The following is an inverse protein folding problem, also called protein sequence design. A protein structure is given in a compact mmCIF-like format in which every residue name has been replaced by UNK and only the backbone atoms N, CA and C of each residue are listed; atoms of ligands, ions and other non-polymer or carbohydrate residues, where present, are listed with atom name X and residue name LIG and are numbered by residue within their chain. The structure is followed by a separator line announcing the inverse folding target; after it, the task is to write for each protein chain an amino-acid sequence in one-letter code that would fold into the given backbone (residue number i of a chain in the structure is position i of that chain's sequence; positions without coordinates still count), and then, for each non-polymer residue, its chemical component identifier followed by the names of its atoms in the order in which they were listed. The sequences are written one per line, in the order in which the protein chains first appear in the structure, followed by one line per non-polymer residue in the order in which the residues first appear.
data_IF_526274231936
#
_entry.id   IF_526274231936
#
_cell.length_a   1.000
_cell.length_b   1.000
_cell.length_c   1.000
_cell.angle_alpha   90.00
_cell.angle_beta   90.00
_cell.angle_gamma   90.00
#
_symmetry.space_group_name_H-M   'P 1'
#
loop_
_entity.id
_entity.type
_entity.pdbx_description
1 polymer ?
#
# COMPACT_ATOMS: atom_id res chain seq x y z
N UNK A 1 -16.09 6.09 -9.48
CA UNK A 1 -15.30 5.93 -7.97
C UNK A 1 -13.88 5.20 -8.37
N UNK A 2 -13.05 5.89 -8.11
CA UNK A 2 -11.68 5.67 -8.57
C UNK A 2 -10.93 4.89 -7.47
N UNK A 3 -10.31 3.75 -8.12
CA UNK A 3 -9.96 3.00 -6.68
C UNK A 3 -8.42 2.98 -6.25
N UNK A 4 -7.91 2.41 -5.49
CA UNK A 4 -7.10 2.82 -4.29
C UNK A 4 -5.74 1.58 -5.38
N UNK A 5 -4.59 2.22 -5.39
CA UNK A 5 -3.80 1.31 -5.95
C UNK A 5 -2.87 0.08 -4.73
N UNK A 6 -3.54 -1.15 -4.81
CA UNK A 6 -2.93 -2.11 -4.08
C UNK A 6 -1.78 -2.83 -4.62
N UNK A 7 -0.55 -3.27 -4.08
CA UNK A 7 0.52 -3.60 -4.63
C UNK A 7 1.14 -4.93 -3.57
N UNK A 8 0.84 -5.89 -4.31
CA UNK A 8 0.90 -7.16 -3.56
C UNK A 8 2.68 -7.62 -3.89
N UNK A 9 3.65 -7.97 -2.79
CA UNK A 9 5.11 -8.37 -1.75
C UNK A 9 5.03 -9.50 -1.83
N UNK A 10 5.49 -10.70 -1.72
CA UNK A 10 6.02 -11.34 -0.68
C UNK A 10 7.11 -11.13 -0.58
N UNK A 11 7.41 -11.77 0.83
CA UNK A 11 8.81 -11.71 1.63
C UNK A 11 9.19 -13.24 2.57
N UNK A 12 10.69 -12.69 2.77
CA UNK A 12 11.03 -14.34 3.43
C UNK A 12 11.48 -13.59 5.16
N UNK A 13 10.79 -12.83 5.53
CA UNK A 13 11.04 -12.40 7.00
C UNK A 13 10.81 -14.12 7.63
N UNK A 14 10.95 -13.93 8.74
CA UNK A 14 10.54 -14.19 10.22
C UNK A 14 9.95 -13.47 10.92
N UNK A 15 9.32 -14.09 11.84
CA UNK A 15 8.54 -13.37 13.23
C UNK A 15 9.10 -12.18 13.85
N UNK A 16 10.88 -12.47 13.68
CA UNK A 16 11.15 -11.44 14.72
C UNK A 16 11.98 -9.91 13.74
N UNK A 17 12.40 -10.78 12.70
CA UNK A 17 12.36 -9.68 11.31
C UNK A 17 10.91 -8.63 11.00
N UNK A 18 9.56 -9.24 11.02
CA UNK A 18 8.26 -8.75 11.09
C UNK A 18 8.31 -7.62 12.62
N UNK A 19 8.43 -8.28 13.52
CA UNK A 19 8.37 -7.76 14.66
C UNK A 19 9.36 -6.20 14.88
N UNK A 20 10.33 -6.17 14.54
CA UNK A 20 11.31 -5.32 14.00
C UNK A 20 11.12 -4.23 12.67
N UNK A 21 10.24 -4.55 11.92
CA UNK A 21 9.94 -4.53 10.43
C UNK A 21 10.08 -2.85 10.31
N UNK A 22 9.41 -1.96 10.99
CA UNK A 22 9.18 -0.38 11.54
C UNK A 22 10.37 0.08 11.10
N UNK A 23 11.25 -0.29 12.56
CA UNK A 23 12.78 -0.08 12.47
C UNK A 23 13.58 -0.24 11.45
N UNK A 24 13.18 -1.56 10.85
CA UNK A 24 14.61 -1.82 9.46
C UNK A 24 13.95 -1.21 8.53
N UNK A 25 12.65 -0.91 8.21
CA UNK A 25 12.20 0.22 6.76
C UNK A 25 12.93 1.52 7.06
N UNK A 26 12.62 2.25 8.20
CA UNK A 26 13.28 3.16 8.32
C UNK A 26 14.83 3.56 8.60
N UNK A 27 15.42 2.58 8.59
CA UNK A 27 17.08 2.19 8.56
C UNK A 27 17.61 2.38 7.27
N UNK A 28 16.70 1.61 6.31
CA UNK A 28 16.78 0.76 5.15
C UNK A 28 16.25 2.14 4.26
N UNK A 29 15.23 2.88 4.39
CA UNK A 29 14.88 4.45 3.64
C UNK A 29 15.50 5.82 3.86
N UNK A 30 16.50 5.78 4.82
CA UNK A 30 16.87 7.12 5.51
C UNK A 30 18.21 6.96 4.04
N UNK A 31 19.01 6.29 3.83
CA UNK A 31 19.99 7.00 2.93
C UNK A 31 19.08 7.13 0.86
N UNK A 32 17.68 7.23 1.02
CA UNK A 32 17.00 7.19 -0.41
C UNK A 32 16.13 7.85 0.04
N UNK A 33 15.87 8.82 1.03
CA UNK A 33 14.75 9.94 0.87
C UNK A 33 14.73 11.07 0.19
N UNK A 34 16.11 11.40 -0.03
CA UNK A 34 16.22 12.55 -1.51
C UNK A 34 15.97 11.77 -2.73
N UNK A 35 15.92 10.61 -2.85
CA UNK A 35 15.45 10.14 -4.30
C UNK A 35 14.22 9.65 -4.49
N UNK A 36 13.37 9.24 -3.79
CA UNK A 36 12.05 8.93 -3.42
C UNK A 36 11.35 9.83 -3.27
N UNK A 37 10.69 10.54 -4.52
CA UNK A 37 9.69 11.39 -4.67
C UNK A 37 8.19 10.76 -5.33
N UNK A 38 7.57 10.19 -4.27
CA UNK A 38 6.27 9.89 -4.63
C UNK A 38 4.95 11.27 -4.32
N UNK A 39 5.08 11.51 -5.66
CA UNK A 39 3.89 12.63 -5.93
C UNK A 39 2.90 12.44 -5.82
N UNK A 40 2.09 12.12 -4.25
CA UNK A 40 0.87 11.99 -4.25
C UNK A 40 -0.22 12.98 -4.61
N UNK A 41 -0.67 13.03 -5.85
CA UNK A 41 -1.35 13.96 -6.41
C UNK A 41 -2.94 13.96 -5.85
N UNK A 42 -2.74 15.05 -4.46
CA UNK A 42 -4.66 14.96 -3.69
C UNK A 42 -5.20 15.59 -4.48
N UNK A 43 -6.55 15.12 -4.92
CA UNK A 43 -7.75 15.44 -4.88
C UNK A 43 -8.32 15.50 -3.58
N UNK A 44 -7.97 14.17 -3.03
CA UNK A 44 -8.17 13.89 -1.45
C UNK A 44 -7.10 13.65 -0.48
N UNK A 45 -6.86 14.75 0.00
CA UNK A 45 -5.07 14.45 1.41
C UNK A 45 -6.17 14.31 2.73
N UNK A 46 -6.00 13.37 3.63
CA UNK A 46 -6.71 13.43 4.58
C UNK A 46 -4.91 13.14 6.07
N UNK A 47 -4.56 13.94 6.50
CA UNK A 47 -3.59 13.64 7.27
C UNK A 47 -4.48 12.52 8.64
N UNK A 48 -3.80 11.46 8.77
CA UNK A 48 -4.04 11.06 10.23
C UNK A 48 -3.38 12.14 11.80
N UNK A 49 -4.38 12.77 11.86
CA UNK A 49 -3.77 13.80 12.84
C UNK A 49 -4.04 13.18 14.73
N UNK A 50 -3.08 13.09 15.27
CA UNK A 50 -3.32 12.33 16.36
C UNK A 50 -4.04 13.76 17.52
N UNK A 51 -5.07 13.47 17.41
CA UNK A 51 -6.00 14.16 18.28
C UNK A 51 -5.88 13.68 19.70
N UNK A 52 -5.34 15.08 20.23
CA UNK A 52 -5.38 15.05 21.99
C UNK A 52 -7.13 14.83 22.77
N UNK A 53 -7.04 13.75 23.30
CA UNK A 53 -8.49 12.98 24.10
C UNK A 53 -9.50 13.35 23.03
N UNK A 54 -9.63 11.97 23.11
CA UNK A 54 -11.20 11.29 22.83
C UNK A 54 -11.96 11.54 21.88
N UNK A 55 -11.91 11.47 20.50
CA UNK A 55 -13.09 10.95 19.50
C UNK A 55 -11.87 11.47 17.96
N UNK A 56 -12.76 10.19 16.85
CA UNK A 56 -12.60 10.59 15.19
C UNK A 56 -13.47 11.77 14.72
N UNK A 57 -13.56 12.79 15.05
CA UNK A 57 -14.79 13.95 14.61
C UNK A 57 -13.86 14.14 13.03
N UNK A 58 -14.57 13.33 11.94
CA UNK A 58 -14.32 13.81 10.44
C UNK A 58 -15.04 15.07 10.06
N UNK A 59 -13.84 16.18 10.33
CA UNK A 59 -14.22 17.45 10.11
C UNK A 59 -13.93 17.64 8.88
N UNK A 60 -14.08 17.31 7.47
CA UNK A 60 -14.23 18.27 6.07
C UNK A 60 -14.46 19.35 6.36
N UNK A 61 -13.07 20.06 6.40
CA UNK A 61 -12.82 21.80 6.52
C UNK A 61 -12.37 21.86 5.14
N UNK A 62 -13.60 22.41 4.46
CA UNK A 62 -13.24 23.45 2.86
C UNK A 62 -12.18 24.17 2.62
N UNK A 63 -11.02 24.07 3.37
CA UNK A 63 -9.96 25.25 3.33
C UNK A 63 -8.64 25.16 2.94
N UNK A 64 -7.92 25.63 2.21
CA UNK A 64 -6.89 24.84 1.11
C UNK A 64 -5.67 25.17 2.55
N UNK A 65 -5.82 24.97 3.77
CA UNK A 65 -4.56 25.29 4.92
C UNK A 65 -3.64 23.70 5.14
N UNK A 66 -3.78 22.83 4.41
CA UNK A 66 -3.32 21.28 4.58
C UNK A 66 -2.07 21.64 3.86
N UNK A 67 -1.57 22.04 3.07
CA UNK A 67 -0.66 22.10 2.00
C UNK A 67 0.39 22.50 3.11
N UNK A 68 0.32 23.23 3.99
CA UNK A 68 1.04 24.36 4.69
C UNK A 68 1.19 23.33 6.05
N UNK A 69 0.39 22.10 6.08
CA UNK A 69 0.94 21.30 7.50
C UNK A 69 1.95 20.21 6.90
N UNK A 70 2.01 19.76 5.36
CA UNK A 70 2.63 18.67 5.24
C UNK A 70 3.83 19.24 4.90
N UNK A 71 4.03 20.97 4.62
CA UNK A 71 5.26 21.63 4.50
C UNK A 71 5.53 21.81 5.97
N UNK A 72 5.12 21.71 7.61
CA UNK A 72 5.67 21.66 8.80
C UNK A 72 6.41 20.61 9.31
N UNK A 73 6.04 19.32 8.71
CA UNK A 73 6.80 18.27 9.08
C UNK A 73 8.22 18.48 8.53
N UNK A 74 9.22 18.26 9.19
CA UNK A 74 10.43 18.18 8.66
C UNK A 74 10.53 16.50 8.11
N UNK A 75 11.43 17.02 6.86
CA UNK A 75 11.23 16.05 6.08
C UNK A 75 11.72 14.37 6.36
N UNK A 76 12.55 14.30 7.42
CA UNK A 76 12.75 12.98 8.25
C UNK A 76 11.47 12.87 8.97
N UNK A 77 10.72 13.12 9.29
CA UNK A 77 9.40 12.86 10.33
C UNK A 77 8.49 12.34 9.01
N UNK A 78 8.49 12.45 7.84
CA UNK A 78 7.38 12.59 6.92
C UNK A 78 7.47 10.93 6.29
N UNK A 79 9.07 10.16 6.38
CA UNK A 79 9.17 9.08 6.11
C UNK A 79 9.18 7.70 7.49
N UNK A 80 8.84 8.01 8.19
CA UNK A 80 8.57 7.31 9.63
C UNK A 80 7.48 6.14 9.28
N UNK A 81 7.90 4.95 9.36
CA UNK A 81 7.39 3.68 9.19
C UNK A 81 7.13 3.62 10.95
N UNK A 82 5.63 3.34 11.01
CA UNK A 82 5.21 2.82 12.62
C UNK A 82 4.16 2.54 12.48
N UNK A 83 3.73 0.99 13.76
CA UNK A 83 2.59 0.24 14.22
C UNK A 83 1.50 0.84 13.83
N UNK A 84 0.20 0.30 13.35
CA UNK A 84 -0.84 1.09 12.87
C UNK A 84 -1.17 0.42 14.35
N UNK A 85 -1.81 1.11 15.40
CA UNK A 85 -2.55 0.61 16.49
C UNK A 85 -3.65 1.71 16.70
N UNK A 86 -4.99 1.01 16.84
CA UNK A 86 -6.29 2.07 17.35
C UNK A 86 -6.51 1.85 18.92
N UNK A 87 -5.60 1.37 19.61
CA UNK A 87 -5.62 0.98 21.37
C UNK A 87 -4.25 1.16 22.18
N UNK A 88 -2.79 1.38 21.08
CA UNK A 88 -1.56 2.29 21.81
C UNK A 88 -0.53 1.54 21.12
N UNK A 89 0.13 2.28 21.29
CA UNK A 89 2.21 2.31 20.62
C UNK A 89 2.98 1.34 21.26
N UNK A 90 2.22 0.19 21.70
CA UNK A 90 3.14 -0.86 22.51
C UNK A 90 3.48 -2.13 21.37
N UNK A 91 4.24 -2.93 21.47
CA UNK A 91 5.14 -4.04 20.86
C UNK A 91 4.20 -5.48 20.89
N UNK A 92 3.47 -5.13 22.19
CA UNK A 92 3.08 -6.14 23.25
C UNK A 92 1.48 -6.43 22.05
N UNK A 93 0.98 -5.21 21.57
CA UNK A 93 0.04 -5.49 20.47
C UNK A 93 -0.38 -6.05 19.25
N UNK A 94 1.66 -6.01 18.60
CA UNK A 94 1.76 -6.55 17.34
C UNK A 94 1.44 -8.32 16.96
N UNK A 95 1.61 -8.74 18.49
CA UNK A 95 1.53 -10.33 18.30
C UNK A 95 0.51 -10.79 18.59
N UNK A 96 -0.43 -10.38 19.11
CA UNK A 96 -2.43 -10.61 19.73
C UNK A 96 -2.91 -10.06 17.85
N UNK A 97 -2.62 -8.82 17.13
CA UNK A 97 -3.17 -8.85 16.53
C UNK A 97 -2.68 -9.56 15.41
N UNK A 98 -1.50 -10.26 15.00
CA UNK A 98 -1.32 -11.33 14.20
C UNK A 98 -1.86 -12.49 14.83
N UNK A 99 -2.07 -12.73 15.88
CA UNK A 99 -3.09 -13.89 16.11
C UNK A 99 -4.54 -13.95 15.64
N UNK A 100 -4.95 -12.79 15.83
CA UNK A 100 -6.71 -12.30 15.84
C UNK A 100 -6.62 -12.27 14.14
N UNK A 101 -6.01 -11.32 13.90
CA UNK A 101 -6.19 -11.33 11.83
C UNK A 101 -5.40 -12.05 10.72
N UNK A 102 -3.86 -12.13 11.36
CA UNK A 102 -3.37 -13.33 10.46
C UNK A 102 -1.97 -12.24 9.93
N UNK A 103 -2.39 -11.31 10.28
CA UNK A 103 -1.95 -9.34 9.51
C UNK A 103 -1.04 -8.76 10.51
N UNK A 104 -0.21 -7.56 10.55
CA UNK A 104 0.08 -6.65 11.12
C UNK A 104 0.20 -5.63 10.28
N UNK A 105 -0.38 -4.28 10.52
CA UNK A 105 -1.03 -2.93 10.01
C UNK A 105 0.21 -2.27 10.23
N UNK A 106 1.18 -1.31 9.21
CA UNK A 106 2.22 -0.44 9.41
C UNK A 106 1.73 0.72 8.34
N UNK A 107 1.95 2.17 9.38
CA UNK A 107 0.76 3.02 8.29
C UNK A 107 2.67 3.92 8.44
N UNK A 108 2.86 3.98 7.00
CA UNK A 108 3.94 4.92 6.18
C UNK A 108 3.99 6.53 5.89
N UNK A 109 4.75 6.86 5.48
CA UNK A 109 4.39 8.42 4.70
C UNK A 109 3.49 7.99 3.36
N UNK A 110 2.84 9.30 3.58
CA UNK A 110 2.11 10.20 2.36
C UNK A 110 1.32 8.91 2.43
N UNK A 111 0.06 8.64 3.29
CA UNK A 111 -0.98 7.77 2.95
C UNK A 111 -0.80 6.32 2.45
N UNK A 112 0.72 5.91 2.79
CA UNK A 112 1.00 4.26 2.36
C UNK A 112 0.75 3.50 3.87
N UNK A 113 0.48 2.46 3.64
CA UNK A 113 0.39 1.17 4.66
C UNK A 113 0.62 -0.02 4.30
N UNK A 114 1.19 -0.83 4.99
CA UNK A 114 1.60 -2.25 4.56
C UNK A 114 0.67 -2.95 5.65
N UNK A 115 0.27 -3.97 5.36
CA UNK A 115 -0.29 -5.14 6.02
C UNK A 115 0.63 -6.10 5.53
N UNK A 116 1.02 -6.79 6.73
CA UNK A 116 2.22 -7.89 6.26
C UNK A 116 1.28 -9.10 6.91
N UNK A 117 1.64 -10.21 6.39
CA UNK A 117 1.13 -11.20 6.85
C UNK A 117 2.11 -12.59 6.94
N UNK A 118 1.87 -13.45 7.14
CA UNK A 118 3.01 -14.64 7.58
C UNK A 118 3.97 -14.62 6.51
N UNK A 119 3.34 -14.69 4.68
CA UNK A 119 4.07 -14.97 3.52
C UNK A 119 4.24 -13.96 2.74
N UNK A 120 3.27 -13.30 3.13
CA UNK A 120 3.32 -11.79 1.52
C UNK A 120 2.75 -10.81 2.34
N UNK A 121 2.86 -9.49 1.71
CA UNK A 121 2.18 -8.09 2.19
C UNK A 121 1.85 -7.46 1.03
N UNK A 122 0.56 -6.50 1.22
CA UNK A 122 0.20 -5.52 0.42
C UNK A 122 0.53 -4.43 1.40
N UNK A 123 0.95 -3.47 0.27
CA UNK A 123 1.16 -1.95 0.06
C UNK A 123 -0.02 -1.49 -0.85
N UNK A 124 -1.05 -0.64 0.67
CA UNK A 124 -1.75 0.37 -0.22
C UNK A 124 -1.25 1.71 0.21
N UNK A 125 -2.21 2.30 -0.81
CA UNK A 125 -1.58 3.36 -1.45
C UNK A 125 -2.59 5.05 -1.54
N UNK A 126 -2.06 5.88 -1.25
CA UNK A 126 -3.58 7.25 -1.23
C UNK A 126 -3.10 7.22 -2.91
N UNK A 127 -2.37 6.59 -4.10
CA UNK A 127 -2.33 7.34 -5.21
C UNK A 127 -3.18 6.02 -6.00
N UNK A 128 -4.48 6.69 -6.67
CA UNK A 128 -5.27 6.29 -7.20
C UNK A 128 -4.74 5.56 -8.56
N UNK A 129 -5.33 4.35 -8.75
CA UNK A 129 -4.95 3.69 -10.12
C UNK A 129 -5.08 4.18 -11.04
N UNK A 130 -5.90 4.81 -11.86
CA UNK A 130 -6.06 5.65 -13.43
C UNK A 130 -4.58 6.52 -13.40
N UNK A 131 -4.69 7.30 -11.85
CA UNK A 131 -3.53 8.18 -12.07
C UNK A 131 -2.08 7.65 -12.25
N UNK A 132 -1.70 6.10 -11.48
CA UNK A 132 -0.51 5.54 -11.85
C UNK A 132 -0.83 4.72 -13.29
N UNK A 133 -1.76 4.92 -13.80
CA UNK A 133 -1.97 4.12 -15.52
C UNK A 133 -1.51 4.92 -16.25
N UNK A 134 -1.98 6.22 -16.03
CA UNK A 134 -2.02 7.42 -16.93
C UNK A 134 -1.17 8.60 -16.59
N UNK A 135 -0.32 8.39 -15.72
CA UNK A 135 0.56 9.45 -15.70
C UNK A 135 2.23 9.03 -15.48
N UNK A 136 2.69 9.15 -16.40
CA UNK A 136 4.24 8.12 -16.51
C UNK A 136 5.15 8.41 -15.53
N UNK A 137 5.24 9.89 -14.63
CA UNK A 137 6.20 10.52 -13.98
C UNK A 137 5.35 9.34 -12.33
N UNK A 138 4.49 9.57 -12.23
CA UNK A 138 3.70 8.94 -10.85
C UNK A 138 4.12 7.16 -10.88
N UNK A 139 4.16 7.33 -11.93
CA UNK A 139 4.47 4.86 -12.37
C UNK A 139 5.75 5.14 -11.99
N UNK A 140 6.77 5.95 -12.83
CA UNK A 140 7.96 5.51 -12.67
C UNK A 140 8.22 5.72 -11.01
N UNK A 141 7.84 6.97 -10.83
CA UNK A 141 8.60 6.94 -9.29
C UNK A 141 8.25 6.40 -8.33
N UNK A 142 6.67 5.69 -8.50
CA UNK A 142 5.83 4.48 -7.35
C UNK A 142 6.78 3.41 -7.98
N UNK A 143 7.20 3.27 -9.27
CA UNK A 143 7.73 1.70 -9.87
C UNK A 143 9.41 1.38 -9.25
N UNK A 144 9.52 2.60 -8.80
CA UNK A 144 11.56 3.18 -8.50
C UNK A 144 11.03 2.89 -6.90
N UNK A 145 10.09 3.02 -6.44
CA UNK A 145 10.07 2.35 -4.41
C UNK A 145 9.82 1.47 -4.11
N UNK A 146 8.90 0.46 -5.06
CA UNK A 146 8.29 -0.41 -4.91
C UNK A 146 9.65 -1.51 -5.36
N UNK A 147 10.48 -0.98 -6.36
CA UNK A 147 11.67 -1.87 -6.58
C UNK A 147 12.69 -1.72 -5.04
N UNK A 148 12.80 -0.73 -4.84
CA UNK A 148 13.49 -0.50 -3.01
C UNK A 148 12.97 -1.65 -2.05
N UNK A 149 11.46 -1.80 -2.33
CA UNK A 149 10.74 -2.30 -1.30
C UNK A 149 11.16 -4.15 -1.76
N UNK A 150 11.05 -4.21 -2.47
CA UNK A 150 11.14 -5.84 -2.91
C UNK A 150 12.42 -6.09 -3.05
N UNK A 151 13.27 -5.49 -3.31
CA UNK A 151 14.66 -5.69 -2.75
C UNK A 151 14.78 -5.88 -1.36
N UNK A 152 14.20 -5.16 -0.60
CA UNK A 152 14.44 -5.08 0.56
C UNK A 152 13.79 -6.81 1.44
N UNK A 153 12.40 -6.98 1.12
CA UNK A 153 12.11 -7.89 1.15
C UNK A 153 12.77 -9.15 0.68
N UNK A 154 13.30 -9.12 -0.47
CA UNK A 154 13.90 -10.27 -1.17
C UNK A 154 12.95 -10.93 -2.05
N UNK A 155 11.75 -9.72 -2.59
CA UNK A 155 10.92 -10.42 -3.41
C UNK A 155 11.34 -10.63 -4.84
N UNK A 156 11.51 -10.84 -6.55
CA UNK A 156 11.90 -10.49 -7.27
C UNK A 156 10.49 -9.92 -8.40
N UNK A 157 9.53 -10.13 -8.06
CA UNK A 157 8.43 -9.93 -8.72
C UNK A 157 7.15 -9.02 -7.55
N UNK A 158 6.67 -7.77 -8.19
CA UNK A 158 5.70 -6.88 -7.30
C UNK A 158 4.22 -7.55 -8.45
N UNK A 159 3.27 -7.29 -7.72
CA UNK A 159 2.24 -7.40 -8.49
C UNK A 159 1.09 -5.97 -8.07
N UNK A 160 0.89 -5.01 -8.84
CA UNK A 160 0.03 -4.02 -9.36
C UNK A 160 -1.63 -4.43 -9.58
N UNK A 161 -2.20 -3.51 -8.54
CA UNK A 161 -3.88 -3.88 -9.07
C UNK A 161 -4.73 -3.21 -8.22
N UNK A 162 -5.72 -2.73 -8.74
CA UNK A 162 -6.99 -1.72 -8.35
C UNK A 162 -7.61 -2.19 -7.04
N UNK A 163 -7.26 -1.13 -5.92
CA UNK A 163 -8.41 -2.25 -4.48
C UNK A 163 -9.77 -1.94 -4.91
N UNK A 164 -10.53 -1.33 -5.67
CA UNK A 164 -11.62 -1.21 -5.63
C UNK A 164 -12.64 -2.55 -6.85
N UNK A 165 -11.87 -3.31 -7.14
CA UNK A 165 -12.53 -4.39 -8.91
C UNK A 165 -12.62 -5.66 -8.21
N UNK A 166 -13.69 -6.48 -8.65
CA UNK A 166 -13.95 -7.92 -8.29
C UNK A 166 -12.75 -8.31 -9.31
N UNK A 167 -12.05 -9.64 -9.01
CA UNK A 167 -12.07 -9.84 -7.92
C UNK A 167 -11.18 -9.59 -6.54
N UNK A 168 -10.16 -8.70 -6.58
CA UNK A 168 -9.36 -8.28 -6.01
C UNK A 168 -9.57 -7.40 -4.82
N UNK A 169 -11.17 -6.28 -4.71
CA UNK A 169 -11.05 -5.35 -3.52
C UNK A 169 -10.67 -5.86 -2.32
N UNK A 170 -10.68 -7.09 -1.74
CA UNK A 170 -10.05 -7.75 -0.51
C UNK A 170 -9.81 -8.78 -0.40
N UNK A 171 -9.39 -9.40 -1.84
CA UNK A 171 -8.11 -10.59 -2.17
C UNK A 171 -6.82 -10.23 -1.55
N UNK A 172 -6.52 -9.15 -1.86
CA UNK A 172 -4.87 -9.06 -1.16
C UNK A 172 -4.93 -9.08 0.21
N UNK A 173 -5.73 -8.63 0.91
CA UNK A 173 -5.86 -8.26 2.10
C UNK A 173 -6.39 -9.89 2.76
N UNK A 174 -7.03 -10.53 2.30
CA UNK A 174 -8.06 -11.57 2.92
C UNK A 174 -6.83 -12.72 2.36
N UNK A 175 -5.99 -12.66 1.47
CA UNK A 175 -5.29 -13.76 1.60
C UNK A 175 -3.96 -13.67 2.29
N UNK A 176 -3.18 -12.10 2.46
CA UNK A 176 -1.95 -11.75 3.52
C UNK A 176 -2.98 -12.71 4.71
N UNK A 177 -3.82 -11.93 4.89
CA UNK A 177 -4.70 -12.36 6.81
C UNK A 177 -4.68 -13.72 6.76
N UNK A 178 -5.08 -14.88 5.59
CA UNK A 178 -4.77 -15.88 5.42
C UNK A 178 -3.39 -16.54 5.43
N UNK A 179 -2.16 -15.81 5.47
CA UNK A 179 -1.09 -16.25 5.44
C UNK A 179 -0.62 -16.69 4.00
N UNK A 180 -1.79 -16.53 2.58
CA UNK A 180 -0.95 -17.38 1.27
C UNK A 180 0.49 -16.46 1.12
N UNK A 181 1.26 -17.13 0.72
CA UNK A 181 2.58 -16.88 -0.18
C UNK A 181 1.86 -16.17 -1.78
N UNK A 182 2.69 -15.50 -2.18
CA UNK A 182 2.94 -14.81 -3.30
C UNK A 182 2.58 -15.66 -4.37
N UNK A 183 2.90 -16.71 -4.61
CA UNK A 183 2.76 -17.35 -5.50
C UNK A 183 1.55 -18.26 -5.82
N UNK A 184 0.78 -18.26 -4.63
CA UNK A 184 -0.48 -18.68 -4.04
C UNK A 184 -1.54 -17.44 -4.56
N UNK A 185 -1.57 -16.34 -3.90
CA UNK A 185 -1.70 -15.20 -4.75
C UNK A 185 -1.79 -15.40 -6.45
N UNK A 186 -0.11 -15.27 -6.88
CA UNK A 186 -0.08 -14.93 -8.42
C UNK A 186 -1.11 -16.52 -9.09
N UNK A 187 -1.17 -17.64 -8.32
CA UNK A 187 -1.72 -18.30 -9.01
C UNK A 187 -3.26 -18.46 -9.21
N UNK A 188 -3.92 -17.80 -8.20
CA UNK A 188 -5.20 -17.92 -7.90
C UNK A 188 -5.81 -16.53 -9.21
N UNK A 189 -4.66 -15.37 -9.16
CA UNK A 189 -5.44 -14.10 -10.21
C UNK A 189 -5.38 -14.90 -11.15
N UNK A 190 -4.20 -15.83 -11.85
CA UNK A 190 -4.18 -16.70 -12.82
C UNK A 190 -5.11 -17.34 -13.40
N UNK A 191 -5.98 -17.97 -12.00
CA UNK A 191 -7.47 -18.78 -12.38
C UNK A 191 -8.09 -17.82 -13.19
N UNK A 192 -8.41 -16.49 -12.36
CA UNK A 192 -9.57 -15.80 -12.78
C UNK A 192 -9.82 -14.79 -14.04
N UNK A 193 -7.47 -14.43 -14.61
CA UNK A 193 -7.61 -14.06 -15.80
C UNK A 193 -5.68 -14.03 -15.73
N UNK A 194 -5.44 -13.78 -16.95
CA UNK A 194 -3.98 -13.58 -17.13
C UNK A 194 -3.67 -11.75 -16.68
N UNK A 195 -2.21 -11.81 -16.51
CA UNK A 195 -1.85 -10.18 -16.35
C UNK A 195 -1.97 -9.63 -17.16
N UNK A 196 -1.91 -8.32 -17.48
CA UNK A 196 -1.43 -7.40 -18.37
C UNK A 196 -0.42 -7.69 -19.05
N UNK A 197 -0.09 -7.34 -20.20
CA UNK A 197 1.40 -7.44 -20.74
C UNK A 197 2.19 -6.00 -20.09
N UNK A 198 1.59 -4.86 -20.76
CA UNK A 198 1.95 -3.43 -20.39
C UNK A 198 0.97 -2.69 -19.48
N UNK A 199 1.17 -2.18 -18.39
CA UNK A 199 0.53 -1.16 -17.43
C UNK A 199 -0.73 -0.49 -18.19
N UNK A 200 -0.27 0.20 -19.25
CA UNK A 200 -1.20 1.07 -20.48
C UNK A 200 -2.31 -0.14 -20.61
N UNK A 201 -2.24 -1.57 -20.94
CA UNK A 201 -3.23 -2.48 -20.95
C UNK A 201 -4.44 -2.59 -20.31
N UNK A 202 -4.09 -2.03 -18.83
CA UNK A 202 -5.47 -2.39 -17.46
C UNK A 202 -6.05 -0.84 -17.37
N UNK A 203 -5.82 0.01 -18.12
CA UNK A 203 -7.13 0.72 -18.86
C UNK A 203 -8.67 0.03 -19.07
N UNK A 204 -8.63 -1.35 -19.12
CA UNK A 204 -9.36 -2.02 -19.58
C UNK A 204 -11.10 -1.62 -18.82
N UNK A 205 -11.36 -0.73 -18.42
CA UNK A 205 -12.75 -0.86 -17.56
C UNK A 205 -14.18 -1.91 -18.20
N UNK A 206 -14.11 -2.63 -17.60
CA UNK A 206 -15.53 -3.25 -17.72
C UNK A 206 -16.72 -2.54 -16.79
N UNK A 207 -17.78 -2.36 -17.64
CA UNK A 207 -19.00 -1.52 -16.99
C UNK A 207 -19.40 -2.49 -15.86
N UNK A 208 -19.76 -2.55 -14.46
CA UNK A 208 -19.38 -3.47 -13.56
C UNK A 208 -21.11 -2.87 -13.23
N UNK A 209 -22.66 -4.05 -13.70
CA UNK A 209 -23.47 -3.64 -13.76
C UNK A 209 -24.37 -3.53 -12.17
N UNK A 210 -23.49 -4.32 -11.37
CA UNK A 210 -24.30 -4.50 -10.13
C UNK A 210 -23.53 -2.91 -9.42
N UNK A 211 -22.68 -1.85 -9.44
CA UNK A 211 -21.92 -0.98 -8.78
C UNK A 211 -22.44 -0.03 -9.63
N UNK A 212 -23.07 -0.07 -11.02
CA UNK A 212 -23.31 0.96 -11.76
C UNK A 212 -21.93 1.59 -12.58
N UNK A 213 -20.54 1.55 -12.37
CA UNK A 213 -19.71 1.80 -12.93
C UNK A 213 -18.58 1.26 -13.28
N UNK A 214 -18.00 2.47 -14.01
CA UNK A 214 -16.88 1.59 -14.83
C UNK A 214 -15.69 1.07 -14.23
N UNK A 215 -15.17 -0.06 -13.77
CA UNK A 215 -14.33 -0.30 -12.90
C UNK A 215 -13.06 -0.77 -14.09
N UNK A 216 -11.83 -0.10 -13.56
CA UNK A 216 -10.52 -1.02 -14.14
C UNK A 216 -10.66 -2.54 -13.92
N UNK A 217 -9.74 -3.17 -14.65
CA UNK A 217 -10.00 -4.53 -14.35
C UNK A 217 -8.29 -4.95 -14.27
N UNK A 218 -8.09 -6.31 -14.23
CA UNK A 218 -6.71 -6.51 -14.61
C UNK A 218 -5.74 -6.47 -13.20
N UNK A 219 -4.60 -7.44 -13.44
CA UNK A 219 -3.60 -6.34 -12.80
C UNK A 219 -2.12 -6.73 -13.49
N UNK A 220 -1.34 -5.80 -13.18
CA UNK A 220 0.10 -6.07 -13.92
C UNK A 220 1.10 -6.47 -12.61
N UNK A 221 1.84 -7.89 -13.09
CA UNK A 221 3.10 -8.01 -12.66
C UNK A 221 4.47 -8.08 -13.21
N UNK A 222 5.01 -7.10 -12.83
CA UNK A 222 6.60 -6.62 -12.38
C UNK A 222 7.65 -7.55 -12.14
N UNK A 223 8.64 -8.48 -13.22
CA UNK A 223 9.49 -8.94 -12.34
C UNK A 223 10.59 -7.59 -12.44
N UNK A 224 11.75 -8.02 -11.04
CA UNK A 224 12.25 -7.09 -10.90
C UNK A 224 13.79 -7.77 -10.92
N UNK A 225 14.87 -7.39 -11.70
CA UNK A 225 16.16 -7.81 -12.23
C UNK A 225 17.22 -7.31 -11.34
#
# INVERSE_FOLDING_TARGET
MSTELNVLLGHNLDATRIADLPTLLNQYFAPYLHQIQVRVDHGYTGTIVQAEDDGWDWQGSENDDWELQLAKLEDEDLWNWGWYSEQSDSFENWFQEQQLYGYVHLVGCYGMSLLVGSNSLVLSTGIRWDHFVFDPIVQNDLRQFLRYLAKFFGTNSVIYMPDGTPPACHVADDCVAKGWSFEQILSWLQSQQAPAKFIREMIKTVYVESTKCWSPQGYYVEEIL
#
